data_IF_901263320076
#
_entry.id   IF_901263320076
#
_cell.length_a   1.000
_cell.length_b   1.000
_cell.length_c   1.000
_cell.angle_alpha   90.00
_cell.angle_beta   90.00
_cell.angle_gamma   90.00
#
_symmetry.space_group_name_H-M   'P 1'
#
loop_
_entity.id
_entity.type
_entity.pdbx_description
1 polymer ?
#
# COMPACT_ATOMS: atom_id res chain seq x y z
N UNK A 1 9.36 22.57 -3.01
CA UNK A 1 9.80 21.57 -2.21
C UNK A 1 9.31 21.07 -1.05
N UNK A 2 8.64 19.50 -0.65
CA UNK A 2 7.84 19.55 0.76
C UNK A 2 8.96 18.69 1.21
N UNK A 3 8.92 19.35 2.94
CA UNK A 3 9.55 18.60 3.37
C UNK A 3 8.83 17.48 4.37
N UNK A 4 9.29 16.15 3.40
CA UNK A 4 9.09 15.03 3.89
C UNK A 4 9.58 14.28 5.24
N UNK A 5 10.80 14.79 5.35
CA UNK A 5 11.64 14.39 6.14
C UNK A 5 11.59 14.80 7.89
N UNK A 6 10.67 16.00 7.68
CA UNK A 6 10.33 16.60 9.08
C UNK A 6 8.53 15.94 9.20
N UNK A 7 8.33 15.72 8.20
CA UNK A 7 6.64 15.97 8.22
C UNK A 7 5.86 14.58 7.90
N UNK A 8 7.03 13.51 7.36
CA UNK A 8 6.31 11.87 6.91
C UNK A 8 7.39 11.45 7.57
N UNK A 9 6.74 10.15 8.63
CA UNK A 9 7.33 8.79 9.08
C UNK A 9 6.77 7.93 8.44
N UNK A 10 8.14 7.27 7.51
CA UNK A 10 7.43 5.49 7.12
C UNK A 10 8.02 4.54 8.14
N UNK A 11 6.69 3.73 8.34
CA UNK A 11 6.88 2.49 9.44
C UNK A 11 6.51 1.73 8.38
N UNK A 12 7.80 0.35 8.75
CA UNK A 12 8.12 -0.80 8.27
C UNK A 12 8.15 -2.11 9.15
N UNK A 13 7.05 -2.83 8.79
CA UNK A 13 6.97 -4.17 9.44
C UNK A 13 7.59 -5.54 9.09
N UNK A 14 8.83 -5.92 9.28
CA UNK A 14 10.01 -6.38 8.70
C UNK A 14 9.13 -7.79 9.41
N UNK A 15 8.45 -7.99 10.21
CA UNK A 15 7.99 -8.78 11.09
C UNK A 15 6.77 -9.85 10.52
N UNK A 16 5.52 -8.82 9.56
CA UNK A 16 4.36 -9.08 9.04
C UNK A 16 4.72 -10.16 8.15
N UNK A 17 3.51 -11.60 8.32
CA UNK A 17 3.37 -12.14 7.57
C UNK A 17 3.05 -12.21 5.92
N UNK A 18 3.92 -13.21 5.51
CA UNK A 18 3.40 -12.89 3.55
C UNK A 18 2.11 -13.93 3.45
N UNK A 19 1.51 -12.58 2.77
CA UNK A 19 0.47 -13.74 1.92
C UNK A 19 0.58 -14.78 1.27
N UNK A 20 0.12 -15.73 1.80
CA UNK A 20 0.06 -17.29 1.73
C UNK A 20 -0.85 -17.37 0.52
N UNK A 21 -0.75 -16.71 -0.79
CA UNK A 21 -1.97 -16.60 -1.74
C UNK A 21 -2.35 -17.91 -2.40
N UNK A 22 -1.63 -19.46 -2.24
CA UNK A 22 -2.33 -20.70 -2.75
C UNK A 22 -2.70 -21.42 -1.75
N UNK A 23 -2.56 -20.76 -0.31
CA UNK A 23 -3.27 -21.66 0.79
C UNK A 23 -4.67 -20.82 1.67
N UNK A 24 -5.57 -21.17 1.52
CA UNK A 24 -6.80 -20.46 1.95
C UNK A 24 -7.08 -20.46 3.29
N UNK A 25 -6.72 -21.59 3.78
CA UNK A 25 -6.66 -21.88 5.26
C UNK A 25 -5.64 -21.22 6.15
N UNK A 26 -4.38 -20.81 5.70
CA UNK A 26 -3.10 -19.59 6.47
C UNK A 26 -3.65 -18.79 6.11
N UNK A 27 -4.17 -17.89 4.57
CA UNK A 27 -4.48 -17.18 4.28
C UNK A 27 -5.84 -15.88 5.65
N UNK A 28 -7.17 -16.86 5.96
CA UNK A 28 -7.54 -16.17 7.01
C UNK A 28 -6.87 -15.85 8.10
N UNK A 29 -5.77 -16.45 8.63
CA UNK A 29 -4.98 -16.08 9.37
C UNK A 29 -4.38 -14.96 9.44
N UNK A 30 -3.58 -14.95 8.27
CA UNK A 30 -2.97 -13.70 7.57
C UNK A 30 -3.50 -12.11 7.60
N UNK A 31 -5.29 -12.10 7.09
CA UNK A 31 -5.80 -11.20 7.08
C UNK A 31 -5.65 -11.02 8.57
N UNK A 32 -6.22 -11.64 9.62
CA UNK A 32 -6.37 -11.27 10.93
C UNK A 32 -5.27 -10.57 11.48
N UNK A 33 -3.81 -10.84 10.70
CA UNK A 33 -2.44 -10.96 11.37
C UNK A 33 -2.89 -9.15 10.61
N UNK A 34 -2.85 -8.97 9.78
CA UNK A 34 -2.56 -7.93 9.27
C UNK A 34 -3.91 -7.01 9.44
N UNK A 35 -4.83 -7.38 9.53
CA UNK A 35 -5.40 -6.56 10.36
C UNK A 35 -5.83 -5.97 11.84
N UNK A 36 -5.09 -6.74 12.42
CA UNK A 36 -4.25 -6.20 14.20
C UNK A 36 -3.51 -5.01 13.99
N UNK A 37 -2.54 -5.45 13.08
CA UNK A 37 -1.63 -4.18 12.30
C UNK A 37 -2.19 -3.13 11.82
N UNK A 38 -3.17 -3.11 10.95
CA UNK A 38 -3.87 -1.83 10.27
C UNK A 38 -4.48 -1.14 11.62
N UNK A 39 -5.81 -1.98 12.22
CA UNK A 39 -5.65 -1.33 13.58
C UNK A 39 -4.79 -0.51 14.92
N UNK A 40 -3.76 -0.99 14.78
CA UNK A 40 -2.44 -0.57 15.76
C UNK A 40 -2.27 0.88 15.05
N UNK A 41 -2.20 0.82 13.89
CA UNK A 41 -1.51 2.20 12.89
C UNK A 41 -2.81 2.79 12.85
N UNK A 42 -3.67 2.82 12.65
CA UNK A 42 -5.00 3.68 12.56
C UNK A 42 -5.51 3.81 14.00
N UNK A 43 -5.48 3.74 14.82
CA UNK A 43 -5.19 3.84 16.03
C UNK A 43 -4.13 5.37 16.77
N UNK A 44 -2.89 5.26 15.91
CA UNK A 44 -1.99 5.73 16.01
C UNK A 44 -2.68 7.61 15.47
N UNK A 45 -3.19 7.47 14.38
CA UNK A 45 -3.99 8.91 13.76
C UNK A 45 -5.25 9.47 14.22
N UNK A 46 -5.76 8.38 15.36
CA UNK A 46 -7.15 8.37 15.59
C UNK A 46 -8.28 8.43 14.40
N UNK A 47 -8.19 7.52 13.26
CA UNK A 47 -8.66 7.26 12.20
C UNK A 47 -7.80 8.28 11.19
N UNK A 48 -8.62 9.31 10.70
CA UNK A 48 -7.94 9.98 9.20
C UNK A 48 -7.36 9.16 8.12
N UNK A 49 -7.17 7.36 8.03
CA UNK A 49 -6.82 6.71 7.53
C UNK A 49 -7.09 6.40 5.94
N UNK A 50 -6.10 6.41 4.71
CA UNK A 50 -6.33 5.28 3.83
C UNK A 50 -5.44 3.67 3.50
N UNK A 51 -6.22 2.81 3.65
CA UNK A 51 -5.52 1.71 3.28
C UNK A 51 -5.74 1.16 1.96
N UNK A 52 -4.78 0.92 1.56
CA UNK A 52 -4.59 0.70 -0.72
C UNK A 52 -4.34 -0.97 -0.46
N UNK A 53 -5.41 -1.06 -0.92
CA UNK A 53 -5.06 -2.21 -1.15
C UNK A 53 -5.04 -2.61 -2.17
N UNK A 54 -4.33 -4.28 -2.71
CA UNK A 54 -4.24 -4.65 -4.17
C UNK A 54 -4.71 -5.30 -4.64
N UNK A 55 -5.87 -5.77 -3.52
CA UNK A 55 -7.18 -6.78 -4.61
C UNK A 55 -8.74 -6.48 -3.68
N UNK A 56 -9.86 -6.22 -4.05
CA UNK A 56 -10.91 -6.47 -3.59
C UNK A 56 -11.22 -7.51 -2.58
N UNK A 57 -10.76 -8.63 -2.71
CA UNK A 57 -10.43 -9.91 -1.84
C UNK A 57 -9.79 -9.33 -0.86
N UNK A 58 -8.50 -8.54 -0.49
CA UNK A 58 -7.54 -8.48 0.30
C UNK A 58 -8.17 -7.05 1.71
N UNK A 59 -9.24 -6.11 0.69
CA UNK A 59 -9.39 -4.58 0.83
C UNK A 59 -11.04 -5.28 1.77
N UNK A 60 -12.25 -6.43 1.05
CA UNK A 60 -12.99 -6.89 2.06
C UNK A 60 -12.52 -7.87 3.17
N UNK A 61 -11.78 -8.60 2.76
CA UNK A 61 -11.14 -9.11 4.45
C UNK A 61 -10.79 -8.03 5.42
N UNK A 62 -9.65 -7.41 5.00
CA UNK A 62 -8.97 -6.50 6.00
C UNK A 62 -10.40 -5.51 6.61
N UNK A 63 -11.35 -4.84 5.59
CA UNK A 63 -12.57 -4.47 6.13
C UNK A 63 -13.36 -4.84 7.41
N UNK A 64 -13.50 -6.34 6.91
CA UNK A 64 -14.48 -7.10 7.44
C UNK A 64 -13.82 -7.38 8.48
N UNK A 65 -12.24 -7.85 9.16
CA UNK A 65 -11.50 -8.15 10.46
C UNK A 65 -11.59 -6.20 11.26
N UNK A 66 -11.82 -5.54 10.81
CA UNK A 66 -11.56 -3.86 11.63
C UNK A 66 -12.95 -3.35 11.93
N UNK A 67 -14.13 -3.31 11.00
CA UNK A 67 -15.18 -2.69 10.91
C UNK A 67 -15.84 -2.46 12.67
N UNK A 68 -16.05 -3.49 12.98
CA UNK A 68 -16.26 -3.90 14.38
C UNK A 68 -15.53 -2.77 15.60
N UNK A 69 -14.42 -3.21 15.61
CA UNK A 69 -13.60 -2.52 16.57
C UNK A 69 -13.01 -1.17 16.40
N UNK A 70 -12.84 -0.41 15.04
CA UNK A 70 -12.43 0.89 14.96
C UNK A 70 -13.88 1.41 14.95
N UNK A 71 -15.32 0.79 14.45
CA UNK A 71 -16.29 1.59 14.80
C UNK A 71 -16.72 1.70 16.30
N UNK A 72 -16.42 0.56 17.61
CA UNK A 72 -16.89 0.98 18.54
C UNK A 72 -15.77 1.79 19.12
N UNK A 73 -14.59 1.61 18.51
CA UNK A 73 -13.62 3.24 18.89
C UNK A 73 -14.07 4.73 18.58
N UNK A 74 -15.03 4.76 17.72
CA UNK A 74 -15.62 6.20 17.79
C UNK A 74 -15.16 6.41 15.91
N UNK A 75 -14.62 5.85 15.20
CA UNK A 75 -14.15 5.57 13.84
C UNK A 75 -15.21 5.62 12.75
N UNK A 76 -15.10 6.63 11.75
CA UNK A 76 -16.59 6.01 10.94
C UNK A 76 -15.56 5.55 9.42
N UNK A 77 -15.90 3.93 9.47
CA UNK A 77 -15.17 3.25 8.60
C UNK A 77 -15.82 2.72 7.28
N UNK A 78 -15.28 3.06 6.14
CA UNK A 78 -15.67 2.54 4.97
C UNK A 78 -15.05 2.02 3.78
N UNK A 79 -15.25 1.77 2.82
CA UNK A 79 -15.02 0.52 2.06
C UNK A 79 -15.63 1.10 0.80
N UNK A 80 -14.45 0.76 -0.49
CA UNK A 80 -14.94 0.78 -1.77
C UNK A 80 -15.82 -0.18 -2.10
N UNK A 81 -17.17 -0.22 -3.12
CA UNK A 81 -17.83 -0.92 -3.16
C UNK A 81 -18.91 -1.17 -2.53
N UNK A 82 -18.93 -0.50 -1.13
CA UNK A 82 -20.26 -0.19 -0.25
C UNK A 82 -21.29 0.96 -0.23
N UNK A 83 -21.68 0.69 -1.55
CA UNK A 83 -22.59 1.27 -1.86
C UNK A 83 -22.58 3.15 -2.45
N UNK A 84 -21.33 3.39 -2.03
CA UNK A 84 -21.31 4.69 -2.49
C UNK A 84 -20.17 5.02 -3.80
N UNK A 85 -20.56 5.84 -4.43
CA UNK A 85 -19.46 5.85 -5.20
C UNK A 85 -18.02 6.84 -4.98
N UNK A 86 -16.74 6.94 -5.84
CA UNK A 86 -15.50 6.97 -5.47
C UNK A 86 -15.54 8.32 -5.20
N UNK A 87 -16.41 9.29 -5.56
CA UNK A 87 -16.61 10.74 -5.61
C UNK A 87 -17.92 10.83 -4.23
N UNK A 88 -18.39 9.92 -4.11
CA UNK A 88 -19.04 10.01 -2.81
C UNK A 88 -18.27 10.01 -0.84
N UNK A 89 -17.18 8.63 -1.51
CA UNK A 89 -16.67 8.40 -0.45
C UNK A 89 -15.00 9.63 0.14
N UNK A 90 -14.76 10.25 -1.28
CA UNK A 90 -14.06 11.08 -0.85
C UNK A 90 -14.83 12.52 -0.21
N UNK A 91 -15.92 12.74 -0.78
CA UNK A 91 -16.83 13.50 -0.31
C UNK A 91 -16.75 13.60 1.38
N UNK A 92 -17.33 12.19 1.59
CA UNK A 92 -17.42 11.45 3.25
C UNK A 92 -16.02 12.09 4.45
N UNK A 93 -15.14 11.47 3.66
CA UNK A 93 -13.72 11.62 3.92
C UNK A 93 -13.45 13.14 4.45
N UNK A 94 -13.76 14.15 3.86
CA UNK A 94 -13.60 15.44 3.73
C UNK A 94 -14.17 16.19 4.87
N UNK A 95 -15.51 15.45 4.85
CA UNK A 95 -16.68 16.27 5.63
C UNK A 95 -16.60 15.31 6.99
N UNK A 96 -16.12 14.07 7.43
CA UNK A 96 -16.24 13.54 8.46
C UNK A 96 -14.92 13.19 9.58
N UNK A 97 -14.88 13.62 10.36
CA UNK A 97 -13.29 13.50 11.20
C UNK A 97 -13.82 12.10 11.45
N UNK A 98 -12.19 11.07 11.65
CA UNK A 98 -11.70 10.29 12.02
C UNK A 98 -12.17 8.98 11.36
N UNK A 99 -12.29 9.69 10.11
CA UNK A 99 -12.52 8.46 8.81
C UNK A 99 -11.62 7.68 8.38
N UNK A 100 -12.42 6.28 8.25
CA UNK A 100 -10.90 5.39 7.70
C UNK A 100 -11.39 5.05 6.89
N UNK A 101 -10.89 4.48 5.37
CA UNK A 101 -11.10 4.46 4.03
C UNK A 101 -10.32 3.01 3.33
N UNK A 102 -10.89 1.97 3.46
CA UNK A 102 -10.34 0.57 2.53
C UNK A 102 -10.35 0.86 0.43
N UNK A 103 -9.70 0.90 -0.20
CA UNK A 103 -9.95 1.34 -1.07
C UNK A 103 -8.61 0.23 -2.15
N UNK A 104 -9.09 0.32 -3.32
CA UNK A 104 -8.21 -0.30 -4.13
C UNK A 104 -8.17 0.49 -5.53
N UNK A 105 -7.08 0.01 -6.48
CA UNK A 105 -6.78 0.59 -7.78
C UNK A 105 -6.88 1.88 -8.45
N UNK A 106 -8.27 2.59 -7.95
CA UNK A 106 -9.02 4.09 -7.91
C UNK A 106 -8.39 4.87 -7.10
N UNK A 107 -8.38 4.36 -6.07
CA UNK A 107 -7.30 4.83 -4.67
C UNK A 107 -5.98 5.64 -4.74
N UNK A 108 -5.25 4.63 -5.61
CA UNK A 108 -3.83 4.39 -5.74
C UNK A 108 -3.65 5.78 -7.19
N UNK A 109 -4.35 5.97 -7.73
CA UNK A 109 -4.26 7.58 -8.81
C UNK A 109 -5.42 8.32 -8.51
N UNK A 110 -5.30 9.25 -8.67
CA UNK A 110 -6.11 11.09 -9.23
C UNK A 110 -7.51 11.15 -7.41
N UNK A 111 -6.97 10.69 -6.18
CA UNK A 111 -7.91 11.13 -5.05
C UNK A 111 -7.02 12.13 -4.58
N UNK A 112 -7.82 13.25 -4.09
CA UNK A 112 -7.37 14.62 -3.25
C UNK A 112 -7.59 14.70 -2.06
N UNK A 113 -7.47 14.56 -1.23
CA UNK A 113 -7.96 14.50 0.46
C UNK A 113 -6.81 15.07 0.78
N UNK A 114 -7.51 16.60 1.55
CA UNK A 114 -6.59 17.71 2.53
C UNK A 114 -5.77 16.92 3.49
N UNK A 115 -4.61 17.11 3.98
CA UNK A 115 -4.42 16.73 4.95
C UNK A 115 -4.38 16.52 6.37
N UNK A 116 -5.71 17.68 6.99
CA UNK A 116 -6.42 17.24 8.05
C UNK A 116 -7.35 15.87 8.09
N UNK A 117 -7.62 15.43 7.13
CA UNK A 117 -8.85 14.16 6.98
C UNK A 117 -7.79 13.16 6.36
N UNK A 118 -6.61 13.45 5.71
CA UNK A 118 -5.83 12.56 6.01
C UNK A 118 -4.21 12.15 6.51
N UNK A 119 -4.05 11.79 7.67
CA UNK A 119 -3.06 11.63 8.17
C UNK A 119 -2.34 10.22 8.13
N UNK A 120 -2.98 9.42 7.75
CA UNK A 120 -2.31 8.09 7.80
C UNK A 120 -2.69 6.99 6.63
N UNK A 121 -1.56 6.59 5.66
CA UNK A 121 -1.48 5.78 4.36
C UNK A 121 -1.40 4.71 4.72
N UNK A 122 -2.05 3.41 4.59
CA UNK A 122 -1.67 2.39 4.45
C UNK A 122 -1.63 1.16 3.81
N UNK A 123 -0.61 0.28 3.30
CA UNK A 123 -0.29 -0.41 2.50
C UNK A 123 0.37 -1.79 2.64
N UNK A 124 -0.66 -2.43 3.07
CA UNK A 124 -0.52 -4.02 3.31
C UNK A 124 0.26 -5.17 2.39
N UNK A 125 0.31 -4.54 1.23
CA UNK A 125 1.02 -5.55 0.51
C UNK A 125 1.61 -4.36 -0.65
N UNK A 126 2.81 -4.95 -1.16
CA UNK A 126 3.68 -4.25 -2.22
C UNK A 126 2.53 -4.81 -3.54
N UNK A 127 2.37 -3.67 -3.90
CA UNK A 127 1.52 -3.57 -5.55
C UNK A 127 1.48 -4.37 -6.87
N UNK A 128 2.72 -5.75 -6.75
CA UNK A 128 2.94 -6.27 -7.43
C UNK A 128 1.61 -6.24 -8.90
N UNK A 129 2.27 -5.64 -9.88
CA UNK A 129 1.06 -6.26 -11.13
C UNK A 129 0.78 -8.00 -11.07
N UNK A 130 -0.15 -8.19 -10.73
CA UNK A 130 -0.58 -9.76 -11.29
C UNK A 130 -0.62 -9.96 -12.84
N UNK A 131 0.18 -11.16 -13.24
CA UNK A 131 0.71 -12.10 -14.12
C UNK A 131 -0.24 -11.59 -15.11
N UNK A 132 0.11 -11.11 -16.42
CA UNK A 132 -0.92 -11.24 -17.71
C UNK A 132 -0.65 -11.55 -18.98
N UNK A 133 -1.31 -12.35 -19.77
CA UNK A 133 -0.87 -12.29 -21.01
C UNK A 133 0.10 -11.88 -22.00
N UNK A 134 -0.07 -10.24 -21.62
CA UNK A 134 1.28 -9.54 -22.29
C UNK A 134 2.39 -9.83 -21.60
N UNK A 135 2.25 -9.72 -20.07
CA UNK A 135 3.61 -9.48 -19.02
C UNK A 135 4.61 -10.64 -19.29
N UNK A 136 3.57 -12.26 -19.51
CA UNK A 136 4.34 -13.39 -19.77
C UNK A 136 4.84 -13.19 -21.23
N UNK A 137 4.42 -12.78 -22.15
CA UNK A 137 4.70 -12.40 -23.73
C UNK A 137 6.16 -11.87 -23.51
N UNK A 138 6.25 -10.62 -22.67
CA UNK A 138 7.67 -9.74 -22.76
C UNK A 138 8.47 -10.76 -21.57
N UNK A 139 7.90 -10.99 -20.95
CA UNK A 139 9.08 -12.22 -19.92
C UNK A 139 9.58 -13.33 -21.23
N UNK A 140 9.26 -13.72 -21.94
CA UNK A 140 9.29 -15.24 -22.84
C UNK A 140 10.63 -14.01 -24.46
N UNK A 141 9.94 -12.66 -24.57
CA UNK A 141 10.97 -11.79 -25.26
C UNK A 141 12.34 -11.50 -24.49
N UNK A 142 12.75 -11.75 -22.99
CA UNK A 142 13.55 -11.89 -22.12
C UNK A 142 14.68 -13.13 -22.32
N UNK A 143 13.56 -14.88 -22.29
CA UNK A 143 14.04 -15.67 -22.13
C UNK A 143 14.80 -16.02 -23.25
N UNK A 144 13.94 -15.61 -24.78
CA UNK A 144 14.92 -15.81 -25.90
C UNK A 144 16.25 -15.03 -25.81
N UNK A 145 16.22 -13.45 -25.52
CA UNK A 145 16.51 -12.65 -25.77
C UNK A 145 18.61 -12.98 -24.89
N UNK A 146 18.17 -13.64 -23.90
CA UNK A 146 19.30 -14.23 -22.62
C UNK A 146 19.86 -15.54 -23.34
N UNK A 147 19.38 -16.63 -24.69
CA UNK A 147 19.71 -17.64 -24.54
C UNK A 147 21.05 -17.42 -25.32
N UNK A 148 22.15 -18.14 -24.77
CA UNK A 148 23.65 -18.62 -25.16
C UNK A 148 24.75 -17.46 -24.60
N UNK A 149 23.47 -16.65 -23.67
CA UNK A 149 24.34 -15.16 -23.32
C UNK A 149 25.16 -15.65 -22.00
N UNK A 150 26.31 -15.11 -21.53
CA UNK A 150 27.00 -15.35 -19.80
C UNK A 150 25.78 -14.51 -19.49
N UNK A 151 25.98 -15.18 -17.85
CA UNK A 151 25.32 -14.30 -16.53
C UNK A 151 25.26 -13.05 -16.14
N UNK A 152 26.19 -12.42 -16.77
CA UNK A 152 26.59 -11.25 -16.55
C UNK A 152 25.88 -10.58 -17.75
N UNK A 153 25.48 -10.45 -18.86
CA UNK A 153 25.29 -10.04 -19.94
C UNK A 153 23.62 -10.50 -20.00
N UNK A 154 22.68 -11.13 -18.94
CA UNK A 154 21.50 -11.31 -19.10
C UNK A 154 20.84 -10.48 -18.31
N UNK A 155 19.47 -10.28 -19.24
CA UNK A 155 18.60 -8.87 -18.52
C UNK A 155 17.58 -9.65 -17.54
N UNK A 156 17.40 -9.16 -16.49
CA UNK A 156 15.96 -9.61 -15.98
C UNK A 156 14.83 -8.68 -15.80
N UNK A 157 14.08 -9.38 -16.60
CA UNK A 157 12.48 -8.83 -16.81
C UNK A 157 11.91 -8.15 -15.78
N UNK A 158 12.19 -9.00 -14.17
CA UNK A 158 11.45 -8.49 -12.97
C UNK A 158 12.22 -7.27 -12.60
N UNK A 159 13.31 -7.08 -12.91
CA UNK A 159 14.85 -5.98 -11.91
C UNK A 159 14.05 -4.59 -13.19
N UNK A 160 14.10 -4.89 -14.75
CA UNK A 160 14.20 -4.06 -15.56
C UNK A 160 12.41 -3.12 -15.81
N UNK A 161 11.59 -4.11 -15.49
CA UNK A 161 9.90 -4.15 -15.82
C UNK A 161 8.93 -3.88 -14.58
N UNK A 162 9.04 -4.94 -13.72
CA UNK A 162 8.18 -4.90 -12.77
C UNK A 162 8.75 -3.80 -11.73
N UNK A 163 9.94 -3.85 -10.67
CA UNK A 163 10.01 -3.32 -9.76
C UNK A 163 9.98 -1.91 -10.29
N UNK A 164 10.66 -0.98 -11.33
CA UNK A 164 10.17 0.37 -11.82
C UNK A 164 8.61 0.48 -12.00
N UNK A 165 7.54 -0.22 -12.10
CA UNK A 165 6.25 0.03 -12.38
C UNK A 165 6.15 -0.01 -11.10
N UNK A 166 6.35 -1.07 -9.70
CA UNK A 166 5.68 -0.97 -8.75
C UNK A 166 6.55 0.17 -7.70
N UNK A 167 7.60 0.61 -7.88
CA UNK A 167 7.77 1.75 -7.29
C UNK A 167 7.05 3.12 -7.81
N UNK A 168 6.75 3.15 -9.34
CA UNK A 168 5.69 4.09 -9.78
C UNK A 168 3.98 3.70 -8.90
N UNK A 169 4.05 3.15 -8.16
CA UNK A 169 2.56 2.92 -7.82
C UNK A 169 3.03 3.09 -6.49
N UNK A 170 3.91 2.65 -5.52
CA UNK A 170 4.23 2.93 -4.42
C UNK A 170 4.69 4.40 -4.10
N UNK A 171 5.29 5.25 -4.93
CA UNK A 171 5.43 6.55 -5.25
C UNK A 171 3.82 7.22 -5.66
N UNK A 172 3.01 6.79 -6.35
CA UNK A 172 1.23 7.30 -6.30
C UNK A 172 0.94 6.64 -4.85
N UNK A 173 0.67 5.89 -4.87
CA UNK A 173 0.37 5.51 -2.93
C UNK A 173 0.66 6.43 -2.01
N UNK A 174 2.11 6.81 -1.74
CA UNK A 174 3.05 7.52 -0.42
C UNK A 174 2.71 8.77 -1.16
N UNK A 175 2.41 9.81 -2.40
CA UNK A 175 1.97 10.59 -2.78
C UNK A 175 0.51 11.02 -2.29
N UNK A 176 -0.27 10.55 -2.22
CA UNK A 176 -1.76 10.73 -1.41
C UNK A 176 -1.63 11.39 0.30
N UNK A 177 -0.61 10.95 1.42
CA UNK A 177 -0.21 11.68 2.28
C UNK A 177 0.09 13.01 2.03
N UNK A 178 0.78 13.51 1.27
CA UNK A 178 0.76 15.05 1.33
C UNK A 178 0.79 15.38 -0.24
N UNK A 179 0.10 16.46 0.23
CA UNK A 179 -0.64 17.57 -0.98
C UNK A 179 -0.44 19.01 -1.01
N UNK A 180 -0.20 19.30 0.23
CA UNK A 180 -0.19 20.85 0.65
C UNK A 180 1.56 20.81 1.55
N UNK A 181 1.79 22.38 1.93
CA UNK A 181 3.04 22.50 2.80
C UNK A 181 3.16 22.15 3.66
N UNK A 182 1.90 21.92 4.34
CA UNK A 182 1.29 21.98 5.89
C UNK A 182 1.18 20.27 6.23
N UNK A 183 1.00 19.42 5.19
CA UNK A 183 0.47 18.15 5.92
C UNK A 183 1.33 17.45 6.34
N UNK A 184 1.00 16.45 6.86
CA UNK A 184 2.16 15.73 7.70
C UNK A 184 0.94 14.11 8.47
N UNK A 185 2.00 13.60 8.22
CA UNK A 185 1.26 11.95 8.55
C UNK A 185 2.33 10.96 8.70
N UNK A 186 1.91 9.43 8.65
CA UNK A 186 2.51 8.55 8.74
C UNK A 186 2.49 7.26 7.11
N UNK A 187 3.09 7.14 6.61
CA UNK A 187 3.04 6.06 5.64
C UNK A 187 3.51 4.50 6.35
N UNK A 188 2.09 3.89 6.29
CA UNK A 188 2.88 2.11 6.79
C UNK A 188 2.91 1.35 5.75
N UNK A 189 3.99 0.59 5.57
CA UNK A 189 4.31 -0.54 4.67
C UNK A 189 4.76 -1.31 5.03
N UNK A 190 3.27 -2.89 4.68
CA UNK A 190 3.36 -3.99 5.81
C UNK A 190 3.55 -5.22 4.97
N UNK A 191 4.26 -4.75 4.01
CA UNK A 191 5.26 -6.12 3.05
C UNK A 191 6.78 -6.52 3.90
N UNK A 192 7.00 -7.04 4.20
CA UNK A 192 7.95 -7.39 4.97
C UNK A 192 9.41 -7.91 3.31
N UNK A 193 8.74 -7.87 2.28
CA UNK A 193 10.20 -8.37 1.43
C UNK A 193 10.48 -6.55 1.24
N UNK A 194 10.09 -5.71 1.71
CA UNK A 194 10.61 -4.14 1.35
C UNK A 194 11.85 -4.46 2.76
N UNK A 195 11.88 -4.95 3.90
CA UNK A 195 13.69 -5.01 4.43
C UNK A 195 13.64 -6.31 4.16
N UNK A 196 13.17 -7.47 3.79
CA UNK A 196 14.38 -8.67 3.87
C UNK A 196 14.81 -8.78 2.21
N UNK A 197 14.18 -8.25 0.95
CA UNK A 197 14.62 -8.35 -0.09
C UNK A 197 15.76 -7.62 -0.86
N UNK A 198 16.42 -7.80 -1.64
CA UNK A 198 16.98 -6.56 -2.28
C UNK A 198 16.59 -5.83 -3.30
N UNK A 199 15.68 -5.82 -3.79
CA UNK A 199 14.62 -5.15 -4.62
C UNK A 199 14.03 -4.00 -3.49
N UNK A 200 13.56 -4.85 -2.36
CA UNK A 200 12.97 -3.79 -1.41
C UNK A 200 13.65 -2.43 -0.94
N UNK A 201 15.16 -2.65 -0.96
CA UNK A 201 15.72 -1.08 -0.81
C UNK A 201 15.75 -0.33 -2.52
N UNK A 202 15.50 -1.08 -3.37
CA UNK A 202 15.42 -0.12 -4.50
C UNK A 202 14.05 0.42 -4.48
N UNK A 203 13.12 -0.28 -3.79
CA UNK A 203 11.52 0.52 -4.16
C UNK A 203 11.90 1.77 -2.86
N UNK A 204 12.44 1.14 -1.54
CA UNK A 204 11.99 2.05 -0.52
C UNK A 204 13.06 3.58 -1.06
N UNK A 205 14.03 3.29 -2.09
CA UNK A 205 15.14 4.40 -1.98
C UNK A 205 14.59 4.80 -3.51
N UNK A 206 13.00 4.45 -4.14
CA UNK A 206 12.24 5.28 -4.66
C UNK A 206 11.34 6.29 -4.13
N UNK A 207 11.04 6.53 -2.91
CA UNK A 207 10.19 6.94 -2.01
C UNK A 207 11.22 8.14 -2.06
N UNK A 208 10.43 9.75 -1.48
CA UNK A 208 11.00 10.76 -0.71
C UNK A 208 12.24 10.81 0.54
N UNK A 209 13.09 11.24 1.08
CA UNK A 209 13.90 10.95 2.05
C UNK A 209 13.19 11.50 3.08
N UNK A 210 12.59 10.22 3.96
CA UNK A 210 11.76 10.61 4.96
C UNK A 210 12.51 9.89 6.52
N UNK A 211 11.88 9.81 7.94
CA UNK A 211 12.27 8.95 8.58
C UNK A 211 11.31 7.55 8.73
N UNK A 212 12.11 6.47 8.66
CA UNK A 212 11.70 5.21 8.61
C UNK A 212 12.18 4.39 9.76
N UNK A 213 11.11 3.90 10.39
CA UNK A 213 11.23 3.31 11.75
C UNK A 213 10.57 1.69 11.21
N UNK A 214 11.02 0.71 11.65
CA UNK A 214 11.23 -0.09 12.18
C UNK A 214 10.06 -0.88 13.00
N UNK A 215 8.89 -1.47 13.35
CA UNK A 215 7.85 -1.89 13.86
C UNK A 215 7.73 -3.10 13.92
#
# INVERSE_FOLDING_TARGET
VFDYKNKVEIFLTPNAPLDPWNKPDERKRYFENIANAVKKYVHKTKGNALILCTSNLQMKALYDNCVEDLTARGMYVLRQGGGMTREQLVEEIKQVPNTVLFGVDSFWTGVDIPGPHLQNVIIPKIPFPPPTPLSEAQQEIYDVWNRGKPRNRQRNYFADRTIPEVAIKLQQGFGRLIRHRDDSGIVVLMDPRLSTKRYGQTLLGSLPDCKITED
#
